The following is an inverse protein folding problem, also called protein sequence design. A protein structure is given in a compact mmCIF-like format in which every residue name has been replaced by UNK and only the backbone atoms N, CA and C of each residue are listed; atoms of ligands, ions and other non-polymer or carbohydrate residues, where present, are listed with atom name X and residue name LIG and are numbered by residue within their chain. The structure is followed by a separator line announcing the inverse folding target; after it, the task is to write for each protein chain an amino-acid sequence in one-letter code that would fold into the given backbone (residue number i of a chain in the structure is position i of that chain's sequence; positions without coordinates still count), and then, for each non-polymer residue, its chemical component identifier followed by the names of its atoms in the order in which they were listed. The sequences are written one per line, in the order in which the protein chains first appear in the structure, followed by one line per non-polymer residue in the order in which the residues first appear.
data_IF_923831546784
#
_entry.id   IF_923831546784
#
_cell.length_a   1.000
_cell.length_b   1.000
_cell.length_c   1.000
_cell.angle_alpha   90.00
_cell.angle_beta   90.00
_cell.angle_gamma   90.00
#
_symmetry.space_group_name_H-M   'P 1'
#
loop_
_entity.id
_entity.type
_entity.pdbx_description
1 polymer ?
#
# COMPACT_ATOMS: atom_id res chain seq x y z
N UNK A 1 -1.87 13.84 1.63
CA UNK A 1 -1.44 12.63 1.57
C UNK A 1 -2.68 11.26 1.10
N UNK A 2 -2.72 10.29 0.34
CA UNK A 2 -3.43 10.08 -0.30
C UNK A 2 -4.14 8.99 0.48
N UNK A 3 -5.13 8.60 1.29
CA UNK A 3 -5.84 8.40 2.48
C UNK A 3 -6.35 7.20 1.76
N UNK A 4 -5.81 5.90 2.21
CA UNK A 4 -6.13 4.22 1.89
C UNK A 4 -7.15 3.56 2.57
N UNK A 5 -8.30 3.83 2.22
CA UNK A 5 -9.54 2.87 3.00
C UNK A 5 -9.28 1.51 2.74
N UNK A 6 -9.54 0.89 3.94
CA UNK A 6 -9.29 -0.94 4.10
C UNK A 6 -10.19 -1.36 3.08
N UNK A 7 -10.89 -0.84 2.47
CA UNK A 7 -11.85 -1.45 1.24
C UNK A 7 -11.00 -1.07 0.32
N UNK A 8 -9.93 -0.68 0.16
CA UNK A 8 -9.72 0.01 -1.43
C UNK A 8 -7.60 -0.12 -1.41
N UNK A 9 -7.31 -0.69 -0.44
CA UNK A 9 -5.93 -1.42 -0.44
C UNK A 9 -5.07 -1.58 -1.91
N UNK A 10 -5.55 -2.26 -2.34
CA UNK A 10 -5.15 -2.34 -3.64
C UNK A 10 -4.82 -1.38 -4.43
N UNK A 11 -5.87 -0.95 -4.56
CA UNK A 11 -5.71 0.77 -5.45
C UNK A 11 -5.24 1.62 -4.74
N UNK A 12 -5.00 1.94 -3.31
CA UNK A 12 -3.96 2.51 -3.26
C UNK A 12 -2.53 2.05 -3.04
N UNK A 13 -2.39 0.81 -3.24
CA UNK A 13 -1.17 0.40 -3.58
C UNK A 13 -0.04 0.24 -4.65
N UNK A 14 -1.44 0.38 -5.52
CA UNK A 14 -1.47 0.51 -7.53
C UNK A 14 -1.16 2.06 -7.63
N UNK A 15 -1.68 3.10 -6.97
CA UNK A 15 -1.97 4.26 -7.36
C UNK A 15 -0.54 4.49 -6.88
N UNK A 16 -0.02 3.93 -5.60
CA UNK A 16 1.35 4.47 -4.90
C UNK A 16 2.53 3.95 -5.76
N UNK A 17 2.58 2.62 -6.48
CA UNK A 17 3.45 2.07 -7.24
C UNK A 17 3.29 3.31 -8.52
N UNK A 18 2.13 3.37 -8.88
CA UNK A 18 2.22 4.03 -10.10
C UNK A 18 2.42 5.44 -10.41
N UNK A 19 3.10 6.41 -8.82
CA UNK A 19 3.18 7.00 -8.55
C UNK A 19 4.56 6.77 -8.35
N UNK A 20 5.50 6.16 -8.07
CA UNK A 20 6.98 5.84 -7.53
C UNK A 20 7.44 5.86 -9.06
N UNK A 21 6.68 5.23 -10.30
CA UNK A 21 7.29 5.14 -11.51
C UNK A 21 7.18 6.28 -12.48
N UNK A 22 6.12 7.28 -12.43
CA UNK A 22 5.48 7.91 -12.90
C UNK A 22 6.75 9.15 -12.08
N UNK A 23 6.73 9.66 -11.30
CA UNK A 23 7.57 10.98 -10.30
C UNK A 23 9.42 10.22 -10.68
N UNK A 24 9.65 8.93 -11.28
CA UNK A 24 11.17 9.14 -11.10
C UNK A 24 12.05 9.76 -12.15
N UNK A 25 13.12 9.87 -11.81
CA UNK A 25 13.79 10.60 -13.09
C UNK A 25 14.13 9.32 -14.30
N UNK A 26 13.82 8.06 -13.98
CA UNK A 26 14.75 7.21 -14.90
C UNK A 26 13.06 6.41 -15.07
N UNK A 27 11.98 6.65 -15.44
CA UNK A 27 10.48 6.03 -14.96
C UNK A 27 10.65 4.35 -15.49
N UNK A 28 12.15 4.24 -16.92
CA UNK A 28 12.05 2.63 -17.35
C UNK A 28 12.72 1.99 -16.74
N UNK A 29 13.72 2.67 -16.11
CA UNK A 29 14.77 1.95 -14.63
C UNK A 29 13.49 1.21 -13.25
N UNK A 30 13.00 2.26 -13.07
CA UNK A 30 11.91 2.22 -11.86
C UNK A 30 10.99 0.90 -11.98
N UNK A 31 10.01 1.16 -13.88
CA UNK A 31 9.29 0.22 -14.08
C UNK A 31 9.97 -1.49 -13.94
N UNK A 32 11.17 -1.56 -14.20
CA UNK A 32 12.55 -2.40 -14.28
C UNK A 32 12.11 -2.76 -13.14
N UNK A 33 12.97 -2.01 -12.24
CA UNK A 33 12.57 -2.44 -10.29
C UNK A 33 11.35 -2.72 -9.36
N UNK A 34 9.97 -2.50 -10.22
CA UNK A 34 9.41 -2.72 -9.45
C UNK A 34 9.03 -4.04 -9.97
N UNK A 35 9.07 -4.36 -11.75
CA UNK A 35 9.05 -6.25 -12.28
C UNK A 35 9.29 -6.77 -11.11
N UNK A 36 11.00 -6.45 -10.66
CA UNK A 36 11.93 -7.52 -10.12
C UNK A 36 11.47 -7.18 -8.62
N UNK A 37 10.84 -6.30 -8.01
CA UNK A 37 10.80 -6.68 -6.79
C UNK A 37 9.22 -7.47 -6.45
N UNK A 38 8.48 -7.52 -7.29
CA UNK A 38 6.86 -8.55 -7.70
C UNK A 38 7.08 -9.95 -8.20
N UNK A 39 8.95 -10.14 -8.08
CA UNK A 39 9.24 -11.39 -8.66
C UNK A 39 8.75 -11.83 -9.99
N UNK A 40 8.13 -10.83 -10.42
CA UNK A 40 7.86 -11.19 -12.25
C UNK A 40 9.06 -11.08 -12.86
N UNK A 41 9.74 -12.48 -13.66
CA UNK A 41 9.68 -12.24 -15.07
C UNK A 41 9.10 -11.84 -16.35
N UNK A 42 10.48 -10.78 -17.15
CA UNK A 42 9.88 -10.60 -18.41
C UNK A 42 8.72 -11.22 -19.15
N UNK A 43 9.22 -12.60 -19.33
CA UNK A 43 8.09 -13.38 -20.12
C UNK A 43 6.86 -13.83 -19.41
N UNK A 44 6.87 -13.89 -18.33
CA UNK A 44 5.75 -13.73 -17.55
C UNK A 44 5.09 -12.34 -17.90
N UNK A 45 5.44 -11.50 -17.12
CA UNK A 45 5.02 -10.32 -17.48
C UNK A 45 3.93 -9.75 -18.92
N UNK A 46 5.02 -9.84 -19.97
CA UNK A 46 4.44 -10.03 -21.06
C UNK A 46 3.26 -10.87 -21.66
N UNK A 47 3.22 -12.42 -21.31
CA UNK A 47 2.36 -13.56 -21.53
C UNK A 47 0.96 -12.78 -20.81
N UNK A 48 1.18 -12.15 -19.56
CA UNK A 48 -0.20 -11.61 -18.88
C UNK A 48 -0.44 -10.51 -19.56
N UNK A 49 0.21 -9.74 -20.64
CA UNK A 49 0.04 -8.52 -21.36
C UNK A 49 -0.81 -8.65 -22.53
N UNK A 50 -0.48 -9.58 -23.11
CA UNK A 50 -0.77 -10.46 -24.39
C UNK A 50 0.02 -9.85 -25.49
N UNK A 51 1.36 -9.82 -25.23
CA UNK A 51 2.65 -9.20 -25.65
C UNK A 51 3.87 -9.96 -25.96
N UNK A 52 5.08 -9.49 -27.02
CA UNK A 52 6.20 -10.43 -26.87
C UNK A 52 7.28 -9.82 -25.58
N UNK A 53 8.39 -11.09 -24.71
CA UNK A 53 9.18 -10.41 -24.07
C UNK A 53 10.14 -9.50 -24.34
N UNK A 54 9.86 -9.12 -25.46
CA UNK A 54 10.95 -7.96 -26.49
C UNK A 54 10.31 -6.61 -26.24
N UNK A 55 9.04 -6.51 -25.73
CA UNK A 55 8.62 -5.45 -25.69
C UNK A 55 8.32 -4.93 -24.39
N UNK A 56 8.51 -5.68 -23.14
CA UNK A 56 8.71 -5.42 -22.02
C UNK A 56 10.47 -4.95 -21.78
N UNK A 57 10.89 -5.50 -22.43
CA UNK A 57 12.22 -4.98 -22.25
C UNK A 57 12.74 -3.93 -22.85
N UNK A 58 12.21 -3.44 -24.14
CA UNK A 58 11.80 -2.26 -24.50
C UNK A 58 11.46 -1.16 -23.49
N UNK A 59 10.59 -1.30 -23.34
CA UNK A 59 10.04 -0.11 -22.06
C UNK A 59 11.23 -0.45 -20.86
N UNK A 60 11.75 -1.34 -20.52
CA UNK A 60 12.33 -1.76 -19.11
C UNK A 60 13.73 -0.26 -19.40
N UNK A 61 14.16 -0.59 -20.66
CA UNK A 61 15.55 -0.47 -21.16
C UNK A 61 15.16 0.96 -21.76
N UNK A 62 14.42 1.60 -22.15
CA UNK A 62 13.96 3.31 -22.27
C UNK A 62 14.16 3.74 -23.70
N UNK A 63 14.13 2.56 -24.74
CA UNK A 63 13.82 2.41 -26.15
C UNK A 63 12.42 2.80 -26.59
N UNK A 64 11.81 2.62 -26.05
CA UNK A 64 9.91 3.02 -25.81
C UNK A 64 10.54 4.52 -25.08
N UNK A 65 10.29 5.69 -25.99
CA UNK A 65 10.10 6.76 -25.23
C UNK A 65 9.16 6.71 -24.30
N UNK A 66 9.49 7.22 -23.50
CA UNK A 66 8.42 7.06 -21.82
C UNK A 66 7.10 6.53 -21.99
N UNK A 67 6.58 5.11 -21.45
CA UNK A 67 5.55 4.59 -22.10
C UNK A 67 4.21 5.69 -21.47
N UNK A 68 3.36 6.01 -22.16
CA UNK A 68 2.39 6.93 -21.73
C UNK A 68 1.78 6.36 -20.42
N UNK A 69 1.05 6.98 -19.73
CA UNK A 69 1.04 7.00 -18.51
C UNK A 69 -0.31 5.68 -18.07
N UNK A 70 -0.89 5.61 -19.42
CA UNK A 70 -1.82 4.95 -19.80
C UNK A 70 -1.49 2.70 -20.02
N UNK A 71 -0.17 2.86 -20.74
CA UNK A 71 0.60 1.70 -20.51
C UNK A 71 1.14 1.40 -19.62
N UNK A 72 1.31 2.50 -18.55
CA UNK A 72 2.32 2.17 -17.55
C UNK A 72 1.51 1.76 -16.02
N UNK A 73 0.06 2.30 -16.60
CA UNK A 73 -1.09 1.62 -15.59
C UNK A 73 -1.37 0.12 -16.16
N UNK A 74 -1.44 -0.37 -17.07
CA UNK A 74 -1.88 -1.83 -17.21
C UNK A 74 -0.95 -2.68 -17.41
N UNK A 75 0.48 -2.00 -16.96
CA UNK A 75 1.85 -3.30 -16.84
C UNK A 75 1.48 -3.28 -14.91
N UNK A 76 1.18 -2.01 -14.64
CA UNK A 76 1.07 -2.13 -12.76
C UNK A 76 -0.23 -3.04 -12.72
N UNK A 77 -1.25 -2.69 -13.23
CA UNK A 77 -2.41 -3.83 -12.75
C UNK A 77 -1.99 -5.34 -13.51
N UNK A 78 -1.35 -5.72 -14.51
CA UNK A 78 -1.02 -6.81 -14.40
C UNK A 78 0.23 -7.70 -13.47
N UNK A 79 1.08 -7.00 -12.94
CA UNK A 79 1.64 -7.47 -12.09
C UNK A 79 1.03 -7.66 -10.93
N UNK A 80 0.35 -6.59 -10.31
CA UNK A 80 -0.87 -6.68 -9.43
C UNK A 80 -1.95 -8.40 -9.53
N UNK A 81 -1.82 -8.33 -10.43
CA UNK A 81 -3.15 -9.25 -10.82
C UNK A 81 -2.04 -10.65 -10.80
N UNK A 82 -0.82 -10.79 -11.28
CA UNK A 82 0.30 -11.52 -11.17
C UNK A 82 0.26 -11.97 -9.79
N UNK A 83 0.79 -11.12 -8.92
CA UNK A 83 1.11 -11.19 -7.07
C UNK A 83 -0.03 -11.86 -6.80
N UNK A 84 -0.80 -11.30 -7.14
CA UNK A 84 -2.47 -11.85 -6.40
C UNK A 84 -2.99 -13.73 -6.58
N UNK A 85 -2.54 -13.62 -7.78
CA UNK A 85 -2.33 -15.08 -8.40
C UNK A 85 -1.13 -16.02 -7.71
N UNK A 86 -0.29 -15.49 -6.98
CA UNK A 86 0.68 -15.98 -6.26
C UNK A 86 1.02 -15.91 -4.92
N UNK A 87 -0.61 -15.65 -4.25
CA UNK A 87 -0.88 -15.45 -2.93
C UNK A 87 -0.65 -13.78 -2.75
N UNK A 88 -0.47 -12.57 -3.39
CA UNK A 88 -0.31 -11.39 -2.87
C UNK A 88 0.55 -11.23 -1.73
N UNK A 89 1.53 -11.77 -1.79
CA UNK A 89 3.14 -11.60 -0.95
C UNK A 89 3.55 -9.90 -1.11
N UNK A 90 3.51 -9.26 -2.65
CA UNK A 90 3.63 -7.59 -2.19
C UNK A 90 2.77 -6.57 -2.11
N UNK A 91 1.52 -6.92 -2.37
CA UNK A 91 0.38 -6.01 -2.35
C UNK A 91 0.28 -6.22 -0.34
N UNK A 92 0.35 -7.45 0.69
CA UNK A 92 0.48 -7.93 1.98
C UNK A 92 1.74 -7.19 2.20
N UNK A 93 2.82 -6.89 1.39
CA UNK A 93 4.06 -5.96 2.13
C UNK A 93 3.81 -4.39 1.88
N UNK A 94 3.24 -4.32 0.83
CA UNK A 94 2.85 -2.51 0.30
C UNK A 94 1.53 -2.41 1.53
N UNK A 95 0.85 -3.10 1.78
CA UNK A 95 -0.17 -2.41 2.91
C UNK A 95 0.44 -2.93 4.00
N UNK A 96 1.33 -3.10 4.62
CA UNK A 96 2.04 -2.62 6.31
C UNK A 96 3.00 -1.42 6.10
N UNK A 97 3.15 -1.23 4.73
CA UNK A 97 4.03 -0.04 4.62
C UNK A 97 3.32 1.05 4.25
N UNK A 98 2.12 1.00 3.39
CA UNK A 98 1.10 1.89 3.58
C UNK A 98 0.27 2.23 4.87
N UNK A 99 -0.44 1.25 5.07
CA UNK A 99 -0.82 1.28 6.73
C UNK A 99 -0.26 1.42 8.21
N UNK A 100 1.08 1.43 7.85
CA UNK A 100 1.95 0.87 9.24
C UNK A 100 2.01 -0.21 9.68
N UNK A 101 2.52 -0.34 10.77
CA UNK A 101 3.26 -2.04 11.03
C UNK A 101 2.20 -2.81 11.77
N UNK A 102 0.99 -3.13 11.42
CA UNK A 102 -0.32 -3.71 11.45
C UNK A 102 -0.70 -3.90 10.74
N UNK A 103 -0.82 -5.45 10.83
CA UNK A 103 -1.88 -6.21 9.74
C UNK A 103 -3.23 -5.89 9.78
N UNK A 104 -3.71 -5.67 8.07
CA UNK A 104 -4.69 -5.49 7.36
C UNK A 104 -5.83 -6.14 8.67
N UNK A 105 -5.75 -7.54 9.23
CA UNK A 105 -6.55 -7.89 10.70
C UNK A 105 -6.65 -7.53 11.63
N UNK A 106 -5.53 -6.73 11.84
CA UNK A 106 -5.22 -5.71 13.52
C UNK A 106 -6.05 -4.47 13.46
N UNK A 107 -5.75 -3.97 12.34
CA UNK A 107 -6.52 -2.19 11.56
C UNK A 107 -7.35 -2.18 11.70
N UNK A 108 -8.69 -1.87 12.67
CA UNK A 108 -10.00 -2.04 11.92
C UNK A 108 -10.33 -0.08 11.39
N UNK A 109 -9.43 0.79 12.04
CA UNK A 109 -9.59 1.78 11.06
C UNK A 109 -8.73 2.43 11.70
N UNK A 110 -8.20 3.65 10.44
CA UNK A 110 -7.33 5.00 10.33
C UNK A 110 -8.11 5.96 10.05
N UNK A 111 -8.29 7.55 11.13
CA UNK A 111 -9.14 8.38 10.87
C UNK A 111 -8.15 9.42 11.43
N UNK A 112 -8.01 10.38 10.15
CA UNK A 112 -7.09 11.85 10.35
C UNK A 112 -8.18 12.77 10.34
N UNK A 113 -7.80 13.70 11.53
CA UNK A 113 -9.31 14.69 11.81
C UNK A 113 -8.82 16.20 11.54
N UNK A 114 -9.55 16.45 10.59
CA UNK A 114 -9.60 17.88 10.14
C UNK A 114 -9.23 19.05 10.62
N UNK A 115 -9.94 19.11 12.26
CA UNK A 115 -8.94 19.84 13.65
C UNK A 115 -8.92 18.86 14.88
N UNK A 116 -7.75 19.32 15.03
CA UNK A 116 -7.42 18.25 16.63
C UNK A 116 -8.34 18.34 17.47
N UNK A 117 -8.57 17.20 18.28
CA UNK A 117 -9.41 16.74 18.90
C UNK A 117 -8.68 16.13 20.02
N UNK A 118 -9.04 16.12 21.14
CA UNK A 118 -8.42 15.92 22.80
C UNK A 118 -8.76 15.03 23.24
N UNK A 119 -8.31 13.38 23.66
CA UNK A 119 -8.40 12.22 23.56
C UNK A 119 -9.34 11.88 24.61
N UNK A 120 -9.95 12.73 25.59
CA UNK A 120 -11.05 12.88 26.50
C UNK A 120 -12.33 12.75 25.27
N UNK A 121 -12.59 13.69 24.79
CA UNK A 121 -13.44 13.50 23.45
C UNK A 121 -13.62 12.07 23.28
N UNK A 122 -12.76 11.61 22.78
CA UNK A 122 -12.77 10.19 21.82
C UNK A 122 -13.12 9.25 23.10
N UNK A 123 -12.37 9.26 23.52
CA UNK A 123 -12.73 8.46 25.37
C UNK A 123 -14.46 8.63 25.55
N UNK A 124 -14.93 9.85 25.62
CA UNK A 124 -16.74 9.96 25.89
C UNK A 124 -17.32 8.88 24.66
N UNK A 125 -16.45 9.77 23.33
CA UNK A 125 -17.27 9.04 22.29
C UNK A 125 -17.92 7.75 22.12
N UNK A 126 -16.76 7.09 22.38
CA UNK A 126 -16.75 5.28 22.24
C UNK A 126 -17.18 4.72 23.32
N UNK A 127 -17.57 5.41 24.57
CA UNK A 127 -17.81 5.30 25.67
C UNK A 127 -16.65 4.17 26.51
N UNK A 128 -15.78 4.59 25.81
CA UNK A 128 -13.91 3.76 26.15
C UNK A 128 -13.27 3.69 27.54
N UNK A 129 -12.77 2.80 27.92
CA UNK A 129 -12.16 3.09 28.98
C UNK A 129 -10.57 3.22 28.77
N UNK A 130 -9.62 3.61 29.44
CA UNK A 130 -8.20 4.18 29.16
C UNK A 130 -7.52 3.06 29.86
N UNK A 131 -6.52 2.21 28.76
CA UNK A 131 -5.60 1.16 29.72
C UNK A 131 -4.22 1.84 30.17
N UNK A 132 -3.51 2.89 29.22
CA UNK A 132 -2.06 3.66 29.30
C UNK A 132 -2.49 5.01 29.34
N UNK A 133 -1.14 5.90 29.48
CA UNK A 133 -0.63 7.32 29.28
C UNK A 133 -2.13 7.90 29.25
N UNK A 134 -2.66 8.24 30.67
CA UNK A 134 -3.97 8.97 30.57
C UNK A 134 -3.54 10.36 30.73
N UNK A 135 -2.49 10.60 30.79
CA UNK A 135 -1.50 12.04 30.69
C UNK A 135 -1.63 12.23 29.08
N UNK A 136 -1.61 11.68 28.13
CA UNK A 136 -1.51 12.14 26.60
C UNK A 136 -2.83 12.73 26.67
N UNK A 137 -3.92 12.09 26.90
CA UNK A 137 -5.35 12.41 26.51
C UNK A 137 -5.58 13.88 26.61
N UNK A 138 -5.14 14.95 27.38
CA UNK A 138 -5.17 16.22 27.41
C UNK A 138 -4.38 16.98 25.46
N UNK A 139 -3.62 16.08 25.38
CA UNK A 139 -2.96 16.45 24.32
C UNK A 139 -3.90 16.66 22.89
N UNK A 140 -3.54 17.40 22.14
CA UNK A 140 -4.33 17.81 20.68
C UNK A 140 -3.60 16.39 19.56
N UNK A 141 -4.76 15.22 20.02
CA UNK A 141 -4.67 14.34 18.70
C UNK A 141 -5.42 14.46 16.76
N UNK A 142 -4.39 14.36 16.15
CA UNK A 142 -4.80 14.82 14.97
C UNK A 142 -5.22 13.29 13.77
N UNK A 143 -5.42 12.48 14.42
CA UNK A 143 -6.20 11.03 14.19
C UNK A 143 -6.04 9.90 15.45
N UNK A 144 -6.33 9.00 14.92
CA UNK A 144 -6.41 7.82 15.72
C UNK A 144 -6.33 6.49 14.73
N UNK A 145 -5.72 5.66 15.02
CA UNK A 145 -5.94 3.84 14.77
C UNK A 145 -6.55 3.05 15.24
N UNK A 146 -7.92 2.34 15.12
CA UNK A 146 -8.42 1.69 15.74
C UNK A 146 -7.94 0.15 15.26
N UNK A 147 -7.81 -0.64 16.55
CA UNK A 147 -6.91 -1.93 16.26
C UNK A 147 -8.11 -2.92 16.80
N UNK A 148 -8.01 -4.07 16.56
CA UNK A 148 -8.50 -5.70 17.15
C UNK A 148 -7.37 -5.92 18.36
N UNK A 149 -7.78 -5.66 19.37
CA UNK A 149 -6.64 -6.09 20.29
C UNK A 149 -6.11 -7.21 20.31
N UNK A 150 -7.20 -8.21 20.76
CA UNK A 150 -6.99 -9.71 20.24
C UNK A 150 -6.42 -10.40 19.42
N UNK A 151 -6.34 -9.68 18.31
CA UNK A 151 -5.76 -10.24 16.93
C UNK A 151 -4.58 -9.74 16.99
N UNK A 152 -4.39 -8.35 17.69
CA UNK A 152 -2.93 -7.87 17.50
C UNK A 152 -1.97 -8.58 18.18
N UNK A 153 -2.26 -9.01 19.59
CA UNK A 153 -2.09 -9.68 20.41
C UNK A 153 -1.23 -10.60 20.12
N UNK A 154 -2.55 -11.77 19.40
CA UNK A 154 -2.15 -13.00 18.89
C UNK A 154 -0.96 -13.23 17.83
N UNK A 155 -1.20 -11.97 16.90
CA UNK A 155 -0.51 -11.72 15.82
C UNK A 155 0.86 -11.19 16.07
N UNK A 156 1.04 -10.67 16.97
CA UNK A 156 2.68 -9.34 17.04
C UNK A 156 3.15 -10.32 17.82
N UNK A 157 2.63 -11.28 19.13
CA UNK A 157 3.80 -11.66 20.48
C UNK A 157 4.01 -13.15 19.42
N UNK A 158 3.51 -13.33 18.39
CA UNK A 158 3.91 -14.97 17.56
C UNK A 158 5.35 -14.39 16.54
N UNK A 159 5.50 -12.91 16.74
CA UNK A 159 6.72 -12.96 15.73
C UNK A 159 8.22 -12.39 16.38
#
# INVERSE_FOLDING_TARGET
MMRVEPANLREGAMKWVLGEIAFSPDPARSLRTWRERFGIGQAELAKALGVSPSVISDYESGRRKSPGLVTVRKIVEAMFAIDEQKGGVMLKSLSHLLIGRFPSSVVLEIREYSKPVEGKAIVEAVKGEVFANEDILTQKLFGHTGIDSLRGILSLSAA
#
